data_IF_696461686777
#
_entry.id   IF_696461686777
#
_cell.length_a   1.000
_cell.length_b   1.000
_cell.length_c   1.000
_cell.angle_alpha   90.00
_cell.angle_beta   90.00
_cell.angle_gamma   90.00
#
_symmetry.space_group_name_H-M   'P 1'
#
loop_
_entity.id
_entity.type
_entity.pdbx_description
1 polymer ?
#
# COMPACT_ATOMS: atom_id res chain seq x y z
N UNK A 1 -11.15 4.89 -16.57
CA UNK A 1 -10.17 5.37 -17.78
C UNK A 1 -8.84 4.97 -17.84
N UNK A 2 -8.35 5.88 -17.04
CA UNK A 2 -7.14 6.40 -17.08
C UNK A 2 -5.78 4.65 -16.54
N UNK A 3 -6.68 4.97 -15.48
CA UNK A 3 -6.26 3.24 -14.30
C UNK A 3 -6.90 1.84 -15.70
N UNK A 4 -7.25 1.90 -15.53
CA UNK A 4 -7.65 0.61 -16.41
C UNK A 4 -6.68 0.38 -18.04
N UNK A 5 -6.85 1.67 -18.85
CA UNK A 5 -5.96 1.73 -19.71
C UNK A 5 -4.41 1.33 -19.26
N UNK A 6 -3.61 1.57 -17.95
CA UNK A 6 -2.70 1.24 -17.02
C UNK A 6 -1.95 0.06 -16.77
N UNK A 7 -3.56 -0.61 -16.40
CA UNK A 7 -3.52 -1.95 -15.81
C UNK A 7 -3.01 -2.59 -16.93
N UNK A 8 -4.08 -2.48 -18.18
CA UNK A 8 -4.05 -3.28 -19.47
C UNK A 8 -3.31 -3.54 -20.07
N UNK A 9 -2.32 -2.38 -20.50
CA UNK A 9 -1.39 -1.98 -21.38
C UNK A 9 -0.35 -1.80 -21.01
N UNK A 10 0.01 -1.22 -19.13
CA UNK A 10 1.24 -1.02 -18.95
C UNK A 10 2.25 -2.40 -18.43
N UNK A 11 3.09 -2.68 -19.06
CA UNK A 11 4.33 -3.84 -18.14
C UNK A 11 4.44 -3.65 -16.35
N UNK A 12 3.79 -4.87 -16.00
CA UNK A 12 3.41 -4.72 -14.47
C UNK A 12 3.00 -4.40 -13.58
N UNK A 13 1.80 -3.87 -13.90
CA UNK A 13 1.78 -2.57 -13.58
C UNK A 13 -0.20 -3.06 -12.89
N UNK A 14 -0.35 -4.16 -13.29
CA UNK A 14 -1.37 -5.52 -12.66
C UNK A 14 -0.72 -6.25 -11.44
N UNK A 15 0.31 -6.36 -11.17
CA UNK A 15 1.09 -7.11 -10.66
C UNK A 15 1.33 -6.56 -9.16
N UNK A 16 1.12 -4.88 -8.93
CA UNK A 16 1.23 -4.47 -7.83
C UNK A 16 -0.16 -4.37 -7.22
N UNK A 17 -0.25 -4.54 -5.74
CA UNK A 17 -1.84 -3.94 -5.34
C UNK A 17 -1.85 -3.53 -4.98
N UNK A 18 -1.11 -1.96 -4.56
CA UNK A 18 -0.95 -0.89 -4.52
C UNK A 18 -0.75 0.15 -5.56
N UNK A 19 -1.73 0.01 -6.95
CA UNK A 19 -1.35 0.66 -8.19
C UNK A 19 -1.12 2.33 -7.90
N UNK A 20 -1.22 2.17 -6.89
CA UNK A 20 -0.69 4.36 -6.78
C UNK A 20 0.89 4.03 -6.26
N UNK A 21 1.17 3.02 -6.21
CA UNK A 21 2.24 2.88 -5.68
C UNK A 21 4.01 3.40 -6.76
N UNK A 22 3.00 3.93 -8.26
CA UNK A 22 3.62 4.13 -9.47
C UNK A 22 3.97 5.41 -9.02
N UNK A 23 3.19 6.63 -8.58
CA UNK A 23 3.11 7.79 -7.88
C UNK A 23 4.57 8.49 -7.26
N UNK A 24 5.72 7.17 -6.61
CA UNK A 24 6.92 7.23 -5.83
C UNK A 24 7.64 8.03 -7.46
N UNK A 25 7.58 7.31 -8.62
CA UNK A 25 8.73 8.08 -9.55
C UNK A 25 8.67 8.97 -10.31
N UNK A 26 6.61 9.21 -10.15
CA UNK A 26 6.41 10.75 -10.44
C UNK A 26 7.38 11.99 -9.37
N UNK A 27 6.99 11.63 -8.01
CA UNK A 27 7.80 12.29 -6.69
C UNK A 27 9.12 12.16 -6.54
N UNK A 28 10.02 11.68 -7.26
CA UNK A 28 11.19 11.29 -7.20
C UNK A 28 11.49 12.23 -8.53
N UNK A 29 11.04 12.27 -9.60
CA UNK A 29 11.76 12.53 -11.18
C UNK A 29 10.87 14.34 -11.21
N UNK A 30 9.92 14.32 -10.67
CA UNK A 30 9.42 16.04 -10.98
C UNK A 30 10.34 17.06 -10.04
N UNK A 31 10.88 16.80 -8.35
CA UNK A 31 11.54 17.53 -7.78
C UNK A 31 12.68 17.58 -8.17
N UNK A 32 13.27 15.97 -8.96
CA UNK A 32 14.98 16.12 -9.53
C UNK A 32 14.75 17.27 -11.09
N UNK A 33 13.72 16.94 -12.10
CA UNK A 33 13.41 18.33 -13.21
C UNK A 33 13.15 19.34 -12.79
N UNK A 34 12.88 19.83 -11.86
CA UNK A 34 12.71 21.21 -11.23
C UNK A 34 13.82 21.41 -11.39
N UNK A 35 14.43 21.01 -9.89
CA UNK A 35 15.70 21.19 -9.73
C UNK A 35 17.00 21.95 -10.72
N UNK A 36 17.27 20.71 -11.33
CA UNK A 36 17.91 21.19 -12.89
C UNK A 36 17.64 22.24 -13.58
N UNK A 37 16.01 22.18 -13.79
CA UNK A 37 15.76 23.42 -14.57
C UNK A 37 15.87 24.63 -13.56
N UNK A 38 15.63 24.82 -12.25
CA UNK A 38 16.19 25.86 -11.56
C UNK A 38 17.52 26.54 -11.52
N UNK A 39 18.85 25.17 -11.28
CA UNK A 39 20.29 25.02 -11.97
C UNK A 39 20.29 25.90 -12.84
N UNK A 40 19.87 25.42 -13.76
CA UNK A 40 19.62 26.23 -15.08
C UNK A 40 19.71 27.85 -15.05
N UNK A 41 18.58 27.98 -14.41
CA UNK A 41 17.81 29.49 -14.70
C UNK A 41 18.55 30.30 -14.12
N UNK A 42 19.27 29.68 -12.79
CA UNK A 42 20.26 30.83 -11.63
C UNK A 42 21.51 30.61 -12.12
N UNK A 43 22.23 29.66 -12.94
CA UNK A 43 23.53 29.81 -12.88
C UNK A 43 24.02 29.35 -14.03
N UNK A 44 23.25 29.20 -15.03
CA UNK A 44 23.49 29.62 -16.68
C UNK A 44 23.27 30.41 -17.20
N UNK A 45 24.76 31.13 -17.79
CA UNK A 45 24.25 32.63 -18.42
C UNK A 45 23.61 32.40 -19.98
N UNK A 46 22.89 31.69 -20.22
CA UNK A 46 22.06 31.71 -21.49
C UNK A 46 20.52 32.58 -21.48
N UNK A 47 20.57 32.89 -22.57
CA UNK A 47 19.98 34.25 -22.35
C UNK A 47 18.12 33.34 -21.91
N UNK A 48 17.58 33.70 -21.12
CA UNK A 48 16.18 33.64 -20.47
C UNK A 48 15.05 34.21 -21.31
N UNK A 49 14.17 33.26 -22.30
CA UNK A 49 13.33 33.73 -22.71
C UNK A 49 11.94 33.53 -21.89
N UNK A 50 11.62 34.97 -20.87
CA UNK A 50 10.64 34.95 -19.90
C UNK A 50 9.70 35.11 -20.58
N UNK A 51 9.43 35.54 -21.97
CA UNK A 51 7.73 35.71 -22.41
C UNK A 51 7.23 34.13 -23.03
N UNK A 52 8.39 33.04 -23.23
CA UNK A 52 7.85 31.95 -23.65
C UNK A 52 7.63 30.93 -22.31
N UNK A 53 8.95 31.40 -21.23
CA UNK A 53 8.56 30.66 -19.80
C UNK A 53 7.05 31.02 -18.91
N UNK A 54 6.61 32.55 -19.53
CA UNK A 54 5.48 32.86 -18.86
C UNK A 54 4.34 31.98 -19.39
N UNK A 55 4.58 31.75 -20.71
CA UNK A 55 2.83 30.95 -21.38
C UNK A 55 3.27 29.43 -21.08
N UNK A 56 4.47 28.87 -20.63
CA UNK A 56 4.45 27.54 -19.92
C UNK A 56 3.51 27.34 -18.38
N UNK A 57 4.46 28.25 -18.12
CA UNK A 57 3.77 28.64 -16.44
C UNK A 57 2.70 28.79 -15.88
N UNK A 58 1.98 29.24 -17.09
CA UNK A 58 0.44 29.15 -16.99
C UNK A 58 -0.28 28.38 -17.24
N UNK A 59 -0.13 27.23 -17.80
CA UNK A 59 -0.42 25.74 -18.16
C UNK A 59 -0.81 25.18 -16.90
N UNK A 60 -0.03 24.85 -16.40
CA UNK A 60 -0.35 24.44 -14.58
C UNK A 60 -1.57 25.40 -13.63
N UNK A 61 -1.83 26.26 -13.84
CA UNK A 61 -2.47 27.35 -12.94
C UNK A 61 -3.57 27.40 -14.08
N UNK A 62 -3.91 27.22 -15.51
CA UNK A 62 -5.13 26.71 -16.39
C UNK A 62 -6.04 26.02 -15.70
N UNK A 63 -4.80 24.45 -15.72
CA UNK A 63 -5.18 22.97 -15.76
C UNK A 63 -6.19 23.11 -13.93
N UNK A 64 -5.22 24.08 -12.86
CA UNK A 64 -5.83 23.90 -11.88
C UNK A 64 -7.57 24.56 -11.62
N UNK A 65 -7.29 25.99 -12.68
CA UNK A 65 -8.34 26.73 -12.85
C UNK A 65 -9.24 26.06 -13.67
N UNK A 66 -9.32 25.03 -14.45
CA UNK A 66 -10.44 24.60 -15.00
C UNK A 66 -11.04 23.02 -14.26
N UNK A 67 -10.18 22.51 -13.09
CA UNK A 67 -10.43 21.28 -12.07
C UNK A 67 -11.22 22.37 -11.11
N UNK A 68 -10.94 23.21 -10.44
CA UNK A 68 -11.87 24.36 -9.67
C UNK A 68 -12.83 24.22 -10.20
N UNK A 69 -13.29 24.76 -11.62
CA UNK A 69 -14.73 25.25 -12.51
C UNK A 69 -15.53 24.19 -12.08
N UNK A 70 -14.93 22.65 -12.56
CA UNK A 70 -15.86 21.35 -12.96
C UNK A 70 -16.15 20.49 -11.75
N UNK A 71 -15.76 21.27 -10.36
CA UNK A 71 -16.15 20.44 -8.97
C UNK A 71 -17.52 20.22 -8.85
N UNK A 72 -18.83 20.53 -10.19
CA UNK A 72 -19.87 20.72 -9.66
C UNK A 72 -20.17 19.17 -10.93
N UNK A 73 -19.30 18.43 -11.45
CA UNK A 73 -19.17 17.29 -12.22
C UNK A 73 -18.79 16.11 -11.49
N UNK A 74 -18.11 16.25 -10.31
CA UNK A 74 -17.37 15.59 -9.26
C UNK A 74 -18.13 14.81 -8.63
N UNK A 75 -18.12 13.57 -8.41
CA UNK A 75 -19.35 13.44 -7.30
C UNK A 75 -18.90 12.61 -5.51
N UNK A 76 -17.77 13.27 -5.59
CA UNK A 76 -17.10 13.16 -4.16
C UNK A 76 -17.22 12.30 -3.51
N UNK A 77 -18.15 11.18 -4.10
CA UNK A 77 -18.33 9.98 -3.63
C UNK A 77 -17.04 8.82 -3.27
N UNK A 78 -16.73 8.08 -2.50
CA UNK A 78 -16.05 6.79 -2.25
C UNK A 78 -16.68 5.44 -2.49
N UNK A 79 -15.63 4.43 -2.73
CA UNK A 79 -16.48 3.16 -3.04
C UNK A 79 -17.49 2.74 -1.94
N UNK A 80 -16.69 3.07 -0.62
CA UNK A 80 -17.31 2.77 0.83
C UNK A 80 -18.46 3.56 1.64
N UNK A 81 -18.43 4.52 0.11
CA UNK A 81 -19.66 5.97 0.86
C UNK A 81 -21.05 5.14 0.89
N UNK A 82 -21.78 3.99 0.59
CA UNK A 82 -23.12 3.44 0.74
C UNK A 82 -22.84 2.78 2.16
N UNK A 83 -21.90 1.72 2.56
CA UNK A 83 -21.59 1.71 4.18
C UNK A 83 -21.24 2.60 5.03
N UNK A 84 -20.87 3.71 4.77
CA UNK A 84 -20.84 5.09 5.79
C UNK A 84 -22.01 5.27 5.79
N UNK A 85 -22.78 5.83 5.00
CA UNK A 85 -24.08 5.78 5.17
C UNK A 85 -24.93 5.18 5.39
N UNK A 86 -25.03 3.77 5.74
CA UNK A 86 -25.85 2.85 5.95
C UNK A 86 -25.78 2.90 7.51
N UNK A 87 -24.34 2.82 7.85
CA UNK A 87 -23.80 2.96 9.46
C UNK A 87 -24.15 4.26 10.21
N UNK A 88 -23.75 5.19 9.61
CA UNK A 88 -23.80 6.32 10.86
C UNK A 88 -24.96 7.70 9.91
N UNK A 89 -26.02 7.23 9.13
CA UNK A 89 -26.68 8.05 8.80
C UNK A 89 -26.30 8.85 7.36
N UNK A 90 -27.79 9.67 6.85
CA UNK A 90 -27.44 10.39 6.08
C UNK A 90 -26.45 12.16 6.42
N UNK A 91 -26.89 12.27 7.78
CA UNK A 91 -26.62 13.61 8.06
C UNK A 91 -24.90 13.63 8.10
N UNK A 92 -24.51 12.54 8.79
CA UNK A 92 -22.77 12.31 8.97
C UNK A 92 -22.13 12.20 7.58
N UNK A 93 -22.82 11.53 6.33
CA UNK A 93 -22.25 11.51 5.40
C UNK A 93 -22.32 12.82 4.29
N UNK A 94 -22.97 13.75 4.35
CA UNK A 94 -23.47 14.50 3.90
C UNK A 94 -22.01 15.61 4.32
N UNK A 95 -22.03 16.00 5.84
CA UNK A 95 -20.84 16.33 6.12
C UNK A 95 -19.65 15.89 5.37
N UNK A 96 -19.53 14.63 5.65
CA UNK A 96 -18.04 14.00 5.26
C UNK A 96 -17.87 14.09 3.45
N UNK A 97 -19.05 14.69 2.72
CA UNK A 97 -18.89 15.16 1.58
C UNK A 97 -18.38 16.03 1.14
N UNK A 98 -19.36 17.26 2.16
CA UNK A 98 -18.71 18.77 2.58
C UNK A 98 -17.61 18.62 2.69
N UNK A 99 -16.83 18.24 3.60
CA UNK A 99 -15.57 17.99 4.10
C UNK A 99 -14.73 17.84 2.47
N UNK A 100 -15.08 17.16 1.81
CA UNK A 100 -14.13 16.68 0.73
C UNK A 100 -14.25 17.67 -0.24
N UNK A 101 -15.18 18.43 -0.43
CA UNK A 101 -15.46 19.40 -1.42
C UNK A 101 -14.41 20.29 -0.31
N UNK A 102 -14.31 21.33 0.12
CA UNK A 102 -13.78 21.92 1.15
C UNK A 102 -12.46 21.60 1.25
N UNK A 103 -11.94 20.72 0.95
CA UNK A 103 -10.49 20.20 0.95
C UNK A 103 -10.20 20.31 -0.21
N UNK A 104 -10.73 19.63 -1.71
CA UNK A 104 -10.33 19.85 -3.02
C UNK A 104 -10.46 21.72 -2.63
N UNK A 105 -11.33 22.21 -2.66
CA UNK A 105 -10.80 23.55 -2.90
C UNK A 105 -10.07 24.44 -2.31
N UNK A 106 -9.50 24.08 -1.22
CA UNK A 106 -8.64 24.67 -0.59
C UNK A 106 -7.05 24.30 -1.50
N UNK A 107 -7.18 23.01 -1.47
CA UNK A 107 -5.87 22.60 -2.12
C UNK A 107 -5.36 23.11 -3.65
N UNK A 108 -6.82 23.00 -4.05
CA UNK A 108 -6.27 23.92 -5.50
C UNK A 108 -6.43 25.39 -5.69
N UNK A 109 -7.11 26.02 -4.83
CA UNK A 109 -6.63 27.22 -4.17
C UNK A 109 -5.41 27.38 -3.73
N UNK A 110 -4.64 26.71 -2.85
CA UNK A 110 -3.25 27.30 -2.46
C UNK A 110 -2.44 26.61 -3.64
N UNK A 111 -2.41 25.54 -4.95
CA UNK A 111 -1.83 25.25 -5.56
C UNK A 111 -1.43 26.34 -6.70
N UNK A 112 -2.87 27.11 -7.00
CA UNK A 112 -2.55 28.18 -7.54
C UNK A 112 -1.96 29.45 -6.79
N UNK A 113 -2.10 29.27 -5.57
CA UNK A 113 -1.28 31.00 -4.70
C UNK A 113 0.13 30.32 -4.81
N UNK A 114 0.89 29.27 -4.90
CA UNK A 114 1.90 28.80 -4.81
C UNK A 114 2.61 28.94 -6.57
N UNK A 115 1.90 28.36 -7.08
CA UNK A 115 2.17 29.07 -8.61
C UNK A 115 2.76 30.34 -9.08
N UNK A 116 1.48 31.55 -8.74
CA UNK A 116 1.33 32.64 -9.14
C UNK A 116 3.20 33.27 -7.83
N UNK A 117 2.67 32.96 -6.67
CA UNK A 117 4.46 33.11 -5.94
C UNK A 117 5.75 32.93 -6.83
N UNK A 118 5.77 31.77 -7.27
CA UNK A 118 6.79 31.40 -7.76
C UNK A 118 6.92 32.11 -9.05
N UNK A 119 6.28 32.63 -10.04
CA UNK A 119 6.47 33.36 -11.24
C UNK A 119 6.69 34.65 -10.50
N UNK A 120 6.04 34.91 -9.77
CA UNK A 120 6.51 36.15 -9.32
C UNK A 120 8.18 36.60 -8.55
N UNK A 121 8.59 35.55 -8.03
CA UNK A 121 9.91 35.74 -7.53
C UNK A 121 10.54 35.50 -8.24
N UNK A 122 10.02 34.74 -9.75
CA UNK A 122 11.34 34.54 -11.03
C UNK A 122 11.50 36.04 -11.84
N UNK A 123 10.00 36.55 -11.80
CA UNK A 123 10.38 37.90 -12.27
C UNK A 123 10.98 38.41 -12.08
N UNK A 124 10.84 38.80 -10.57
CA UNK A 124 11.57 39.66 -9.36
C UNK A 124 13.01 39.77 -9.73
N UNK A 125 13.33 38.77 -9.97
CA UNK A 125 14.96 38.08 -9.96
C UNK A 125 15.37 38.21 -11.95
N UNK A 126 14.29 37.87 -12.86
CA UNK A 126 14.93 37.98 -14.05
C UNK A 126 15.26 39.48 -14.52
N UNK A 127 14.05 40.62 -13.90
CA UNK A 127 13.95 41.87 -14.12
C UNK A 127 14.87 42.48 -12.88
N UNK A 128 16.14 41.97 -12.28
CA UNK A 128 16.88 42.34 -11.45
C UNK A 128 16.52 43.37 -10.26
N UNK A 129 15.41 43.29 -9.70
CA UNK A 129 14.80 43.60 -8.55
C UNK A 129 14.89 43.11 -7.39
N UNK A 130 15.32 41.47 -7.18
CA UNK A 130 16.05 40.54 -6.24
C UNK A 130 17.54 39.92 -6.98
N UNK A 131 17.87 40.21 -5.69
CA UNK A 131 19.60 39.29 -5.85
C UNK A 131 19.35 37.66 -6.04
N UNK A 132 19.87 36.95 -6.55
CA UNK A 132 20.22 35.41 -6.61
C UNK A 132 19.75 34.68 -4.74
N UNK A 133 20.87 34.41 -4.26
CA UNK A 133 20.18 34.27 -2.56
C UNK A 133 19.09 34.94 -2.33
N UNK A 134 18.58 35.33 -2.10
CA UNK A 134 17.19 36.07 -1.78
C UNK A 134 16.32 35.15 -2.81
N UNK A 135 16.09 35.28 -4.11
CA UNK A 135 15.11 34.39 -4.49
C UNK A 135 15.48 33.08 -4.78
N UNK A 136 16.18 32.40 -4.35
CA UNK A 136 16.25 31.14 -4.17
C UNK A 136 15.77 30.81 -2.37
N UNK A 137 16.20 31.85 -1.51
CA UNK A 137 15.72 31.57 -0.03
C UNK A 137 14.09 31.72 -0.01
N UNK A 138 13.81 32.62 -0.93
CA UNK A 138 11.93 32.56 -1.40
C UNK A 138 11.42 31.28 -1.66
N UNK A 139 12.19 30.59 -2.54
CA UNK A 139 11.47 29.72 -3.47
C UNK A 139 11.76 28.39 -2.43
N UNK A 140 12.77 28.36 -1.59
CA UNK A 140 13.25 27.38 -0.48
C UNK A 140 12.15 27.94 0.49
N UNK A 141 11.58 28.81 0.86
CA UNK A 141 10.74 29.48 1.81
C UNK A 141 9.10 28.69 1.62
N UNK A 142 8.67 29.39 0.41
CA UNK A 142 7.27 29.21 -0.34
C UNK A 142 7.47 27.07 -0.25
N UNK A 143 8.22 26.62 -0.66
CA UNK A 143 8.37 25.41 -0.79
C UNK A 143 8.05 24.87 0.44
N UNK A 144 9.02 25.03 1.68
CA UNK A 144 8.63 25.08 3.23
C UNK A 144 7.54 24.78 3.53
N UNK A 145 6.92 25.93 3.22
CA UNK A 145 5.36 26.32 3.87
C UNK A 145 4.46 25.78 3.09
N UNK A 146 4.53 25.26 1.86
CA UNK A 146 3.05 23.90 0.87
C UNK A 146 3.65 22.81 1.48
N UNK A 147 4.64 22.02 1.84
CA UNK A 147 5.04 20.98 2.27
C UNK A 147 4.74 20.86 3.99
N UNK A 148 4.70 21.88 4.72
CA UNK A 148 5.02 21.59 6.29
C UNK A 148 3.22 21.98 6.42
N UNK A 149 3.03 22.60 5.36
CA UNK A 149 0.93 22.75 5.83
C UNK A 149 0.10 21.47 4.82
N UNK A 150 1.49 20.75 4.66
CA UNK A 150 0.16 19.28 4.15
C UNK A 150 1.13 18.14 5.35
N UNK A 151 2.29 18.29 5.77
CA UNK A 151 2.37 17.58 6.49
C UNK A 151 1.27 17.73 7.61
N UNK A 152 1.28 18.82 8.48
CA UNK A 152 0.27 19.02 9.46
C UNK A 152 -1.01 18.49 9.49
N UNK A 153 -1.22 17.81 8.24
CA UNK A 153 -2.67 16.88 7.77
C UNK A 153 -2.37 15.72 8.51
N UNK A 154 -1.57 15.13 8.20
CA UNK A 154 -1.29 13.70 8.38
C UNK A 154 -0.58 13.08 9.87
N UNK A 155 0.46 14.22 9.80
CA UNK A 155 1.43 14.25 10.90
C UNK A 155 0.82 15.56 12.39
N UNK A 156 -0.09 14.57 13.45
CA UNK A 156 -0.06 15.47 14.46
C UNK A 156 0.36 15.39 15.67
N UNK A 157 0.25 15.58 16.95
CA UNK A 157 1.33 15.08 17.72
C UNK A 157 0.91 14.20 18.69
N UNK A 158 -0.25 13.66 18.24
CA UNK A 158 -0.38 11.88 18.86
C UNK A 158 0.58 10.67 17.68
N UNK A 159 0.82 11.45 16.18
CA UNK A 159 1.60 10.57 15.59
C UNK A 159 3.56 10.26 16.16
N UNK A 160 3.78 11.49 17.53
CA UNK A 160 4.68 11.04 18.13
C UNK A 160 4.93 10.23 19.24
N UNK A 161 5.22 8.79 19.41
CA UNK A 161 5.35 7.98 20.13
C UNK A 161 6.72 8.44 21.04
N UNK A 162 7.12 7.31 21.93
CA UNK A 162 8.39 7.43 22.59
C UNK A 162 8.92 6.69 22.05
N UNK A 163 10.14 6.79 22.30
CA UNK A 163 11.26 5.47 21.25
C UNK A 163 10.85 4.74 22.27
N UNK A 164 10.69 3.78 23.17
CA UNK A 164 10.54 2.60 23.77
C UNK A 164 9.18 1.74 23.15
N UNK A 165 8.27 2.73 22.87
CA UNK A 165 7.08 2.06 21.73
C UNK A 165 7.28 1.91 20.43
N UNK A 166 8.25 2.71 19.75
CA UNK A 166 8.80 2.84 18.58
C UNK A 166 9.40 1.39 18.52
N UNK A 167 10.47 1.21 19.22
CA UNK A 167 11.21 -0.08 19.27
C UNK A 167 11.03 -0.97 20.00
N UNK A 168 9.52 -1.48 20.53
CA UNK A 168 9.00 -2.42 21.28
C UNK A 168 7.51 -2.02 20.79
N UNK A 169 6.92 -2.05 19.98
CA UNK A 169 5.42 -1.69 19.74
C UNK A 169 4.55 -3.14 20.05
N UNK A 170 5.08 -4.03 20.98
CA UNK A 170 4.01 -5.95 21.31
C UNK A 170 4.54 -6.09 22.33
N UNK A 171 3.65 -6.04 23.10
CA UNK A 171 4.50 -6.95 24.34
C UNK A 171 4.20 -7.91 24.30
N UNK A 172 5.35 -9.00 24.14
CA UNK A 172 5.14 -10.49 24.68
C UNK A 172 4.47 -11.22 25.99
N UNK A 173 3.91 -12.02 25.20
CA UNK A 173 2.65 -12.85 26.00
C UNK A 173 3.14 -14.23 26.82
N UNK A 174 2.77 -14.76 27.30
CA UNK A 174 2.98 -15.83 28.30
C UNK A 174 2.75 -16.91 26.76
N UNK A 175 2.21 -16.74 26.17
CA UNK A 175 1.61 -17.82 25.23
C UNK A 175 2.76 -17.86 24.02
N UNK A 176 3.27 -16.30 24.03
CA UNK A 176 4.73 -16.32 22.70
C UNK A 176 5.79 -17.01 23.32
N UNK A 177 6.05 -16.51 24.59
CA UNK A 177 7.06 -17.58 25.39
C UNK A 177 7.23 -18.91 26.01
N UNK A 178 5.86 -19.36 25.44
CA UNK A 178 5.70 -21.21 25.05
C UNK A 178 5.91 -21.22 24.43
N UNK A 179 5.30 -20.66 23.14
CA UNK A 179 5.75 -21.21 21.70
C UNK A 179 7.01 -20.74 21.20
N UNK A 180 7.87 -20.20 21.31
CA UNK A 180 9.32 -20.29 21.48
C UNK A 180 10.40 -21.14 22.11
N UNK A 181 9.75 -21.74 23.20
CA UNK A 181 10.13 -23.01 23.39
C UNK A 181 10.52 -24.28 22.22
N UNK A 182 9.56 -23.97 21.50
CA UNK A 182 9.36 -25.03 20.07
C UNK A 182 10.48 -24.63 19.35
N UNK A 183 11.71 -25.38 19.06
CA UNK A 183 12.93 -24.72 18.04
C UNK A 183 12.30 -25.61 16.44
N UNK A 184 11.50 -26.27 16.70
CA UNK A 184 10.83 -26.81 15.04
C UNK A 184 10.28 -26.04 13.82
N UNK A 185 10.37 -25.87 12.52
CA UNK A 185 10.02 -24.86 11.65
C UNK A 185 8.61 -24.93 11.73
N UNK A 186 8.00 -23.78 12.14
CA UNK A 186 6.37 -24.26 12.09
C UNK A 186 5.98 -22.99 11.81
N UNK A 187 4.23 -22.62 11.59
CA UNK A 187 3.55 -21.45 11.79
C UNK A 187 2.50 -20.92 12.50
N UNK A 188 2.97 -19.80 12.97
CA UNK A 188 1.66 -19.47 13.63
C UNK A 188 0.49 -18.88 13.33
N UNK A 189 -0.62 -18.82 13.76
CA UNK A 189 -2.13 -18.53 13.11
C UNK A 189 -2.90 -17.62 14.36
N UNK A 190 -3.25 -16.36 14.31
CA UNK A 190 -3.88 -15.25 15.26
C UNK A 190 -5.22 -14.82 14.50
N UNK A 191 -6.20 -16.41 14.68
CA UNK A 191 -7.57 -15.82 14.08
C UNK A 191 -7.84 -14.25 13.34
N UNK A 192 -8.08 -13.85 14.84
CA UNK A 192 -8.80 -12.35 15.42
C UNK A 192 -7.51 -11.10 14.58
N UNK A 193 -6.41 -11.59 14.44
CA UNK A 193 -5.89 -10.40 13.76
C UNK A 193 -5.40 -10.67 12.30
N UNK A 194 -6.30 -12.16 11.68
CA UNK A 194 -6.60 -12.64 10.21
C UNK A 194 -4.75 -12.43 9.21
N UNK A 195 -4.74 -12.17 8.39
CA UNK A 195 -3.27 -12.11 7.41
C UNK A 195 -2.76 -11.19 7.47
N UNK A 196 -3.78 -9.96 7.68
CA UNK A 196 -2.47 -8.20 8.55
C UNK A 196 -1.85 -8.19 9.62
N UNK A 197 -2.37 -9.18 10.63
CA UNK A 197 -1.99 -8.89 12.25
C UNK A 197 -0.40 -8.82 11.91
N UNK A 198 0.50 -7.54 12.30
CA UNK A 198 1.65 -7.87 12.48
C UNK A 198 2.41 -8.06 13.75
N UNK A 199 1.65 -8.13 14.94
CA UNK A 199 2.00 -9.10 16.39
C UNK A 199 2.17 -10.29 16.20
N UNK A 200 1.66 -10.98 15.57
CA UNK A 200 1.92 -12.74 15.32
C UNK A 200 3.49 -12.82 14.50
N UNK A 201 3.14 -11.42 13.36
CA UNK A 201 4.57 -12.07 12.74
C UNK A 201 6.10 -11.22 13.44
N UNK A 202 5.46 -10.11 14.16
CA UNK A 202 6.45 -9.40 15.28
C UNK A 202 7.08 -10.52 16.09
N UNK A 203 6.81 -11.70 16.30
CA UNK A 203 7.09 -12.37 17.66
C UNK A 203 7.86 -14.06 16.81
N UNK A 204 6.57 -14.66 16.22
CA UNK A 204 6.50 -15.74 15.42
C UNK A 204 6.82 -15.42 14.03
N UNK A 205 7.15 -17.16 13.03
CA UNK A 205 6.96 -16.96 11.83
C UNK A 205 5.07 -17.30 11.29
N UNK A 206 4.12 -16.38 11.61
CA UNK A 206 3.59 -16.44 10.99
C UNK A 206 2.91 -16.41 9.57
N UNK A 207 1.61 -16.67 9.18
CA UNK A 207 0.92 -17.50 7.95
C UNK A 207 0.64 -15.54 7.45
N UNK A 208 0.19 -14.69 8.04
CA UNK A 208 0.27 -13.67 7.86
C UNK A 208 1.37 -12.83 7.62
N UNK A 209 0.83 -11.23 8.04
CA UNK A 209 2.05 -10.13 8.23
C UNK A 209 1.40 -9.22 7.63
N UNK A 210 1.70 -7.64 8.11
CA UNK A 210 1.30 -6.78 6.84
C UNK A 210 2.51 -6.09 5.71
N UNK A 211 2.31 -6.51 4.54
CA UNK A 211 2.92 -5.88 3.22
C UNK A 211 2.62 -5.95 2.42
N UNK A 212 3.17 -4.97 1.09
CA UNK A 212 2.26 -4.63 0.35
C UNK A 212 2.40 -5.51 -0.72
N UNK A 213 3.02 -6.63 -1.01
CA UNK A 213 3.23 -7.67 -2.36
C UNK A 213 2.98 -8.89 -1.73
N UNK A 214 1.89 -9.19 -1.42
CA UNK A 214 0.87 -10.46 -0.65
C UNK A 214 0.84 -11.49 -1.89
N UNK A 215 1.53 -12.27 -2.38
CA UNK A 215 0.96 -13.02 -3.14
C UNK A 215 -0.28 -13.63 -2.85
N UNK A 216 -0.83 -13.31 -4.87
CA UNK A 216 -2.24 -13.30 -5.21
C UNK A 216 -2.97 -14.98 -4.69
N UNK A 217 -2.04 -15.88 -4.86
CA UNK A 217 -2.48 -17.22 -5.00
C UNK A 217 -2.74 -17.51 -3.05
N UNK A 218 -1.67 -17.09 -2.14
CA UNK A 218 -2.11 -16.85 -0.84
C UNK A 218 -3.52 -16.33 -0.09
N UNK A 219 -3.56 -15.14 -0.68
CA UNK A 219 -4.49 -14.46 -0.30
C UNK A 219 -6.08 -15.51 -0.99
N UNK A 220 -5.89 -15.87 -1.86
CA UNK A 220 -7.27 -16.88 -2.74
C UNK A 220 -7.18 -18.04 -1.61
N UNK A 221 -6.38 -18.38 -1.41
CA UNK A 221 -5.70 -19.73 -0.65
C UNK A 221 -7.17 -19.65 0.69
N UNK A 222 -6.34 -18.31 1.30
CA UNK A 222 -6.82 -18.52 2.70
C UNK A 222 -8.19 -17.51 2.60
N UNK A 223 -9.11 -17.17 1.78
CA UNK A 223 -10.58 -16.44 1.34
C UNK A 223 -10.71 -18.35 1.48
N UNK A 224 -10.67 -19.07 0.54
CA UNK A 224 -11.67 -20.60 0.91
C UNK A 224 -11.20 -20.99 2.48
N UNK A 225 -10.38 -20.71 3.09
CA UNK A 225 -9.98 -21.07 4.25
C UNK A 225 -11.26 -20.36 5.41
N UNK A 226 -11.42 -19.30 5.26
CA UNK A 226 -12.29 -18.14 5.60
C UNK A 226 -14.09 -18.02 5.36
N UNK A 227 -14.34 -18.47 4.32
CA UNK A 227 -15.48 -18.66 3.50
C UNK A 227 -15.93 -20.56 3.76
N UNK A 228 -15.19 -21.40 3.56
CA UNK A 228 -15.43 -22.92 3.92
C UNK A 228 -14.70 -23.20 5.27
N UNK A 229 -14.43 -22.50 6.12
CA UNK A 229 -13.57 -22.72 7.43
C UNK A 229 -12.79 -24.12 7.71
N UNK A 230 -12.25 -24.73 6.18
CA UNK A 230 -11.66 -26.02 6.12
C UNK A 230 -10.16 -25.34 6.53
N UNK A 231 -10.39 -26.39 7.94
CA UNK A 231 -9.41 -26.78 9.10
C UNK A 231 -7.68 -27.27 7.98
N UNK A 232 -8.30 -28.31 6.98
CA UNK A 232 -7.21 -28.96 6.35
C UNK A 232 -5.80 -27.92 5.68
N UNK A 233 -6.32 -26.55 5.61
CA UNK A 233 -5.89 -25.50 4.52
C UNK A 233 -4.58 -24.99 5.80
N UNK A 234 -4.84 -24.64 7.00
CA UNK A 234 -3.81 -24.79 7.86
C UNK A 234 -2.95 -25.98 8.34
N UNK A 235 -3.24 -26.90 8.40
CA UNK A 235 -1.95 -28.24 7.98
C UNK A 235 -1.52 -28.51 7.15
N UNK A 236 -2.26 -28.00 6.21
CA UNK A 236 -1.08 -27.94 4.81
C UNK A 236 0.21 -26.67 4.76
N UNK A 237 -0.56 -25.58 5.03
CA UNK A 237 0.01 -24.45 5.32
C UNK A 237 1.23 -24.27 6.86
N UNK A 238 1.27 -25.56 7.40
CA UNK A 238 2.05 -26.12 9.05
C UNK A 238 1.84 -24.96 9.69
N UNK A 239 0.75 -24.58 9.83
CA UNK A 239 -0.20 -24.16 11.18
C UNK A 239 -0.02 -24.75 12.70
N UNK A 240 1.58 -25.00 13.03
CA UNK A 240 1.31 -25.52 14.21
C UNK A 240 0.85 -25.00 15.65
N UNK A 241 0.58 -23.51 15.97
CA UNK A 241 0.14 -22.99 16.70
C UNK A 241 -1.26 -22.26 16.29
N UNK A 242 -2.24 -22.14 17.17
CA UNK A 242 -2.97 -21.44 16.73
C UNK A 242 -3.47 -20.27 18.12
N UNK A 243 -3.58 -19.13 17.73
CA UNK A 243 -3.84 -18.37 19.23
C UNK A 243 -4.50 -17.91 19.17
N UNK A 244 -5.36 -18.42 20.42
CA UNK A 244 -7.14 -17.50 21.05
C UNK A 244 -7.20 -16.90 22.13
N UNK A 245 -8.06 -15.58 22.50
CA UNK A 245 -7.89 -15.49 23.64
C UNK A 245 -8.90 -16.08 24.55
N UNK A 246 -8.60 -16.48 25.68
CA UNK A 246 -8.92 -16.80 26.70
C UNK A 246 -10.41 -16.05 27.18
N UNK A 247 -11.61 -16.76 26.91
CA UNK A 247 -12.81 -16.10 27.13
C UNK A 247 -12.93 -15.35 28.41
N UNK A 248 -12.29 -15.92 29.62
CA UNK A 248 -12.25 -15.16 31.15
C UNK A 248 -11.60 -13.99 31.28
N UNK A 249 -10.40 -13.92 30.66
CA UNK A 249 -9.55 -12.91 31.22
C UNK A 249 -8.61 -12.25 29.89
N UNK A 250 -9.26 -12.64 28.36
CA UNK A 250 -8.65 -12.14 27.32
C UNK A 250 -7.50 -12.54 26.94
N UNK A 251 -6.33 -13.31 27.70
CA UNK A 251 -5.14 -13.11 27.34
C UNK A 251 -5.28 -14.43 26.40
N UNK A 252 -3.75 -14.22 25.50
CA UNK A 252 -4.07 -15.49 24.44
C UNK A 252 -3.39 -16.55 24.80
N UNK A 253 -4.01 -17.58 24.41
CA UNK A 253 -3.56 -19.17 24.42
C UNK A 253 -2.86 -19.86 23.38
N UNK A 254 -2.11 -20.82 23.70
CA UNK A 254 -1.93 -21.56 22.25
C UNK A 254 -2.31 -22.74 22.16
N UNK A 255 -2.97 -22.79 21.08
CA UNK A 255 -3.51 -24.19 20.98
C UNK A 255 -2.83 -24.86 19.94
N UNK A 256 -2.15 -26.25 20.23
CA UNK A 256 -1.33 -26.74 19.45
C UNK A 256 -2.20 -27.50 18.54
N UNK A 257 -1.87 -27.75 17.33
CA UNK A 257 -2.32 -28.64 16.07
C UNK A 257 -1.46 -29.59 16.14
N UNK A 258 -1.90 -30.59 16.11
CA UNK A 258 -1.03 -32.06 15.93
C UNK A 258 -1.20 -31.98 14.37
N UNK A 259 -1.86 -31.90 13.69
CA UNK A 259 -1.99 -32.65 11.94
C UNK A 259 -1.55 -31.42 10.95
N UNK A 260 -0.41 -30.14 11.27
CA UNK A 260 0.62 -29.71 10.85
C UNK A 260 1.35 -30.49 10.24
N UNK A 261 1.64 -30.51 8.94
CA UNK A 261 2.14 -31.46 7.77
C UNK A 261 3.83 -30.87 8.22
N UNK A 262 4.22 -29.75 8.56
CA UNK A 262 5.61 -29.65 8.51
C UNK A 262 5.88 -28.90 7.77
N UNK A 263 7.40 -28.39 7.23
CA UNK A 263 7.71 -27.39 6.15
C UNK A 263 8.32 -28.47 5.00
N UNK A 264 8.21 -29.83 5.04
CA UNK A 264 8.24 -30.42 4.02
C UNK A 264 7.67 -31.89 4.12
N UNK A 265 6.91 -32.25 3.25
CA UNK A 265 6.55 -33.78 3.33
C UNK A 265 6.58 -34.43 2.12
N UNK A 266 6.91 -35.76 1.09
CA UNK A 266 6.79 -36.54 0.73
C UNK A 266 4.93 -37.20 0.29
N UNK A 267 4.58 -36.87 -0.52
CA UNK A 267 3.40 -37.55 -1.23
C UNK A 267 3.34 -38.64 -1.99
N UNK A 268 2.79 -39.74 -1.84
CA UNK A 268 2.89 -40.43 -2.60
C UNK A 268 2.02 -40.46 -4.02
N UNK A 269 1.30 -39.90 -4.11
CA UNK A 269 0.15 -39.94 -5.48
C UNK A 269 -0.16 -38.27 -5.67
N UNK A 270 -0.54 -38.16 -7.11
CA UNK A 270 -0.57 -37.21 -8.11
C UNK A 270 -1.75 -37.06 -8.59
N UNK A 271 -2.47 -35.59 -7.91
CA UNK A 271 -3.64 -35.57 -8.69
C UNK A 271 -4.00 -34.41 -9.63
N UNK A 272 -4.15 -34.46 -10.65
CA UNK A 272 -3.90 -33.44 -11.83
C UNK A 272 -5.57 -32.50 -12.11
N UNK A 273 -5.30 -31.36 -12.00
CA UNK A 273 -7.02 -30.71 -12.01
C UNK A 273 -6.78 -29.74 -13.91
N UNK A 274 -7.93 -29.49 -14.16
CA UNK A 274 -7.35 -29.03 -15.59
C UNK A 274 -7.12 -27.12 -15.67
N UNK A 275 -7.98 -26.46 -14.16
CA UNK A 275 -8.32 -24.96 -13.84
C UNK A 275 -8.08 -24.81 -12.80
N UNK A 276 -7.60 -23.46 -12.24
CA UNK A 276 -7.37 -23.04 -11.28
C UNK A 276 -8.79 -22.88 -10.06
N UNK A 277 -9.52 -22.90 -10.78
CA UNK A 277 -11.37 -23.37 -10.10
C UNK A 277 -11.42 -24.37 -9.90
N UNK A 278 -11.15 -26.00 -10.71
CA UNK A 278 -10.76 -27.33 -9.92
C UNK A 278 -10.25 -27.39 -9.09
N UNK A 279 -8.98 -26.51 -8.66
CA UNK A 279 -7.70 -27.00 -8.14
C UNK A 279 -8.70 -26.45 -6.54
N UNK A 280 -9.02 -24.76 -7.00
CA UNK A 280 -10.22 -24.72 -5.86
C UNK A 280 -10.89 -25.49 -5.12
N UNK A 281 -11.94 -26.23 -6.09
CA UNK A 281 -12.82 -26.85 -5.35
C UNK A 281 -12.09 -28.16 -4.99
N UNK A 282 -11.43 -28.92 -5.31
CA UNK A 282 -10.42 -29.69 -5.00
C UNK A 282 -9.73 -29.69 -3.35
N UNK A 283 -9.59 -28.68 -3.15
CA UNK A 283 -8.82 -28.08 -2.11
C UNK A 283 -9.88 -28.98 -0.59
N UNK A 284 -10.94 -28.83 -1.10
CA UNK A 284 -11.58 -29.64 0.14
C UNK A 284 -11.71 -31.01 0.79
N UNK A 285 -11.42 -31.97 -1.25
CA UNK A 285 -11.74 -32.76 -1.13
C UNK A 285 -10.84 -33.94 -0.72
N UNK A 286 -9.56 -33.31 -0.92
CA UNK A 286 -7.83 -34.08 -0.93
C UNK A 286 -7.34 -33.78 0.36
N UNK A 287 -6.50 -35.03 0.66
CA UNK A 287 -5.75 -35.37 1.97
C UNK A 287 -4.12 -35.06 1.19
N UNK A 288 -3.97 -34.22 1.98
CA UNK A 288 -2.32 -33.05 1.55
C UNK A 288 -1.53 -33.91 1.96
N UNK A 289 -2.03 -34.47 3.25
CA UNK A 289 -0.66 -35.95 3.50
C UNK A 289 -0.22 -37.08 2.54
N UNK A 290 -1.39 -36.87 1.62
CA UNK A 290 -0.71 -38.09 0.80
C UNK A 290 -0.61 -37.75 -0.44
N UNK A 291 -1.55 -36.91 -1.31
CA UNK A 291 -2.14 -36.43 -2.60
C UNK A 291 -1.37 -35.12 -2.54
N UNK A 292 -0.59 -34.33 -3.76
CA UNK A 292 -0.32 -33.34 -4.24
C UNK A 292 -1.29 -32.89 -5.74
N UNK A 293 -1.96 -31.62 -5.58
CA UNK A 293 -2.68 -31.44 -6.52
C UNK A 293 -1.59 -30.32 -7.56
N UNK A 294 -1.75 -30.66 -9.10
CA UNK A 294 -1.09 -30.19 -10.15
C UNK A 294 -1.94 -29.95 -10.94
N UNK A 295 -1.52 -28.31 -11.21
CA UNK A 295 -2.45 -27.93 -12.58
C UNK A 295 -1.21 -28.49 -14.11
N UNK A 296 -2.36 -29.27 -14.59
CA UNK A 296 -2.06 -29.97 -16.23
C UNK A 296 -1.18 -29.45 -17.01
N UNK A 297 -1.38 -27.66 -16.84
CA UNK A 297 -0.87 -26.73 -17.64
C UNK A 297 0.81 -26.47 -17.04
N UNK A 298 0.87 -26.57 -15.85
CA UNK A 298 1.79 -26.58 -14.63
C UNK A 298 3.20 -27.84 -14.70
N UNK A 299 2.98 -28.91 -15.30
CA UNK A 299 3.14 -30.19 -15.16
C UNK A 299 4.67 -29.90 -15.34
N UNK A 300 5.57 -29.92 -14.13
CA UNK A 300 6.98 -30.04 -14.14
C UNK A 300 7.76 -30.97 -14.32
N UNK A 301 7.01 -32.16 -14.95
CA UNK A 301 7.83 -33.57 -15.62
C UNK A 301 8.44 -33.89 -16.79
N UNK A 302 8.84 -32.59 -17.36
CA UNK A 302 9.23 -32.26 -18.51
C UNK A 302 10.02 -30.89 -18.55
N UNK A 303 10.09 -30.08 -17.12
CA UNK A 303 10.90 -29.25 -17.76
C UNK A 303 12.03 -29.04 -17.44
N UNK A 304 13.20 -29.10 -18.40
CA UNK A 304 14.29 -28.77 -18.87
C UNK A 304 14.73 -29.88 -17.37
N UNK A 305 16.01 -31.24 -18.32
CA UNK A 305 17.19 -31.50 -17.88
C UNK A 305 18.03 -30.10 -16.77
N UNK A 306 18.36 -31.22 -15.66
CA UNK A 306 19.06 -30.17 -14.65
C UNK A 306 19.92 -29.87 -15.38
N UNK A 307 20.78 -28.55 -15.13
CA UNK A 307 21.98 -28.21 -15.68
C UNK A 307 23.44 -29.12 -15.15
N UNK A 308 23.10 -30.07 -14.61
CA UNK A 308 24.24 -31.27 -13.81
C UNK A 308 24.25 -32.79 -14.55
N UNK A 309 23.03 -32.55 -14.92
CA UNK A 309 23.35 -34.34 -16.44
C UNK A 309 23.70 -34.17 -17.36
#
# INVERSE_FOLDING_TARGET
>A
FITDFLIDYFPFYNKFRAVSSIQVILEICLPISASIGLYHFFYKEKKFDFNRFIKIAFIPIILLVIIFLSKGMLSFTGLNDSYFREIYGSDLFSKIKEARVSIFQADISRGILFCVMLIIIIYLYEFKRIKRGLALGLVIFILSLDLLGIANRYIDREAFVSNRLASNPFNITAADLAIQKDNSRFRVFEPQLGLTGGRTAYFHNAIGGYHGAKPRRFEELFNVYNTQQNAEILNFLNVKYILFPDKKNGDLKPLLNPNALGPVWLVSNLKEVNSADDLIEELNNTDYSDIALILKKDCLLYTSPSPRD
#
